data_IF_656694481237
#
_entry.id   IF_656694481237
#
_cell.length_a   1.000
_cell.length_b   1.000
_cell.length_c   1.000
_cell.angle_alpha   90.00
_cell.angle_beta   90.00
_cell.angle_gamma   90.00
#
_symmetry.space_group_name_H-M   'P 1'
#
loop_
_entity.id
_entity.type
_entity.pdbx_description
1 polymer ?
#
# COMPACT_ATOMS: atom_id res chain seq x y z
N UNK A 1 6.90 2.32 24.72
CA UNK A 1 8.20 1.72 24.27
C UNK A 1 9.18 1.00 25.12
N UNK A 2 9.76 0.15 24.95
CA UNK A 2 10.68 -0.98 25.80
C UNK A 2 11.36 -0.38 26.39
N UNK A 3 12.28 -0.37 27.59
CA UNK A 3 13.31 0.49 28.13
C UNK A 3 14.64 0.15 27.03
N UNK A 4 14.66 -0.87 26.63
CA UNK A 4 15.44 -1.93 25.89
C UNK A 4 15.67 -1.03 24.52
N UNK A 5 15.05 -0.94 23.30
CA UNK A 5 14.57 -0.32 22.16
C UNK A 5 15.28 1.47 22.67
N UNK A 6 15.01 1.94 23.86
CA UNK A 6 15.02 3.30 24.16
C UNK A 6 16.82 3.66 24.13
N UNK A 7 16.97 2.53 24.89
CA UNK A 7 18.79 3.24 24.84
C UNK A 7 19.41 2.64 23.79
N UNK A 8 19.25 2.02 22.61
CA UNK A 8 19.57 1.54 21.19
C UNK A 8 19.55 3.16 20.47
N UNK A 9 18.64 4.36 20.45
CA UNK A 9 18.29 5.14 19.82
C UNK A 9 19.15 6.46 20.23
N UNK A 10 19.68 6.99 19.34
CA UNK A 10 20.90 8.18 19.09
C UNK A 10 19.92 9.26 18.96
N UNK A 11 18.93 9.23 18.50
CA UNK A 11 18.78 10.48 17.25
C UNK A 11 17.12 10.47 17.17
N UNK A 12 16.12 11.24 17.16
CA UNK A 12 14.87 11.52 16.57
C UNK A 12 15.08 11.97 15.96
N UNK A 13 14.60 12.41 14.38
CA UNK A 13 14.14 13.69 13.92
C UNK A 13 12.88 13.67 12.92
N UNK A 14 11.77 14.27 13.59
CA UNK A 14 10.54 14.31 13.13
C UNK A 14 10.10 16.09 12.58
N UNK A 15 10.08 16.23 11.56
CA UNK A 15 9.71 17.50 10.81
C UNK A 15 9.04 16.99 9.63
N UNK A 16 8.57 18.41 8.97
CA UNK A 16 7.96 18.85 7.39
C UNK A 16 8.76 18.13 6.38
N UNK A 17 9.84 18.02 6.17
CA UNK A 17 10.89 17.22 5.83
C UNK A 17 11.56 16.52 5.55
N UNK A 18 11.66 15.84 7.28
CA UNK A 18 12.53 14.07 7.33
C UNK A 18 11.90 13.53 8.95
N UNK A 19 11.39 12.47 8.52
CA UNK A 19 11.05 11.20 9.95
C UNK A 19 12.01 10.47 9.32
N UNK A 20 13.23 10.50 10.49
CA UNK A 20 14.13 9.61 10.42
C UNK A 20 14.62 9.33 12.29
N UNK A 21 14.82 7.83 12.49
CA UNK A 21 14.95 7.69 13.75
C UNK A 21 16.90 6.74 12.96
N UNK A 22 17.56 7.46 14.35
CA UNK A 22 19.23 6.75 14.41
C UNK A 22 19.47 6.09 15.28
N UNK A 23 20.19 5.20 15.49
CA UNK A 23 20.23 4.25 16.44
C UNK A 23 22.00 4.11 16.22
N UNK A 24 22.10 3.64 17.66
CA UNK A 24 23.61 3.91 18.31
C UNK A 24 24.76 3.01 17.45
N UNK A 25 24.55 1.46 16.46
CA UNK A 25 24.98 0.87 15.39
C UNK A 25 25.12 1.64 14.36
N UNK A 26 24.44 2.52 13.94
CA UNK A 26 24.37 3.53 12.70
C UNK A 26 23.15 2.75 11.39
N UNK A 27 22.44 2.03 11.93
CA UNK A 27 21.26 1.91 11.99
C UNK A 27 20.00 2.89 11.38
N UNK A 28 19.14 2.83 10.36
CA UNK A 28 18.03 4.15 10.50
C UNK A 28 16.99 3.08 9.70
N UNK A 29 15.72 4.06 10.67
CA UNK A 29 14.79 3.89 10.15
C UNK A 29 13.87 4.96 9.75
N UNK A 30 13.52 5.45 8.23
CA UNK A 30 13.58 6.70 7.83
C UNK A 30 11.92 6.34 6.65
N UNK A 31 11.17 7.56 6.85
CA UNK A 31 9.82 7.66 6.08
C UNK A 31 10.27 8.15 5.11
N UNK A 32 9.99 8.18 4.10
CA UNK A 32 10.16 8.52 2.58
C UNK A 32 8.83 8.50 1.87
N UNK A 33 8.34 10.07 1.25
CA UNK A 33 7.36 10.05 0.11
C UNK A 33 7.38 8.88 -0.99
N UNK A 34 6.73 8.22 -1.03
CA UNK A 34 5.99 7.79 -2.60
C UNK A 34 6.11 8.08 -4.01
N UNK A 35 7.22 8.85 -3.97
CA UNK A 35 7.57 9.71 -5.51
C UNK A 35 8.91 10.23 -5.74
N UNK A 36 9.18 10.80 -6.68
CA UNK A 36 10.46 10.88 -7.70
C UNK A 36 11.17 11.56 -6.59
N UNK A 37 11.09 12.39 -5.39
CA UNK A 37 12.32 13.09 -4.54
C UNK A 37 12.88 11.93 -3.79
N UNK A 38 11.98 10.75 -3.91
CA UNK A 38 12.75 9.22 -3.01
C UNK A 38 13.87 9.03 -3.93
N UNK A 39 14.61 9.24 -4.95
CA UNK A 39 15.75 8.61 -5.89
C UNK A 39 16.40 8.61 -5.18
N UNK A 40 17.30 7.93 -5.06
CA UNK A 40 18.35 7.74 -4.47
C UNK A 40 18.40 7.46 -3.09
N UNK A 41 17.81 7.11 -2.53
CA UNK A 41 17.34 6.54 -1.44
C UNK A 41 17.87 4.82 -1.28
N UNK A 42 18.46 4.15 -0.21
CA UNK A 42 19.39 2.97 0.18
C UNK A 42 18.74 2.63 1.54
N UNK A 43 18.28 0.98 1.05
CA UNK A 43 18.10 0.20 2.02
C UNK A 43 17.94 -0.89 2.36
N UNK A 44 17.91 -1.76 3.67
CA UNK A 44 17.85 -3.47 3.28
C UNK A 44 16.67 -4.25 3.34
N UNK A 45 15.90 -3.29 4.01
CA UNK A 45 14.50 -3.81 4.47
C UNK A 45 13.50 -2.75 3.81
N UNK A 46 12.48 -2.90 2.48
CA UNK A 46 11.47 -1.43 2.09
C UNK A 46 10.35 -1.97 2.35
N UNK A 47 9.55 -0.99 3.31
CA UNK A 47 8.28 -1.07 3.58
C UNK A 47 7.93 -0.25 2.91
N UNK A 48 6.29 -0.77 2.06
CA UNK A 48 5.71 -0.05 1.17
C UNK A 48 4.61 -0.14 1.57
N UNK A 49 3.97 0.92 2.42
CA UNK A 49 2.84 0.69 3.55
C UNK A 49 1.38 1.56 2.24
N UNK A 50 -0.08 1.70 1.96
CA UNK A 50 -1.04 1.17 1.18
C UNK A 50 -0.66 0.88 -0.33
N UNK A 51 0.28 -0.20 -0.18
CA UNK A 51 0.96 -0.21 -1.52
C UNK A 51 -0.31 0.26 -2.80
N UNK A 52 -0.98 -0.26 -2.86
CA UNK A 52 -2.33 -0.33 -3.79
C UNK A 52 -2.77 1.47 -4.22
N UNK A 53 -2.10 2.33 -3.29
CA UNK A 53 -2.11 3.74 -3.91
C UNK A 53 -0.67 4.02 -4.74
N UNK A 54 0.46 3.19 -4.47
CA UNK A 54 1.47 3.73 -5.21
C UNK A 54 1.23 3.04 -6.35
N UNK A 55 1.93 3.72 -7.36
CA UNK A 55 1.77 3.50 -8.77
C UNK A 55 2.90 2.88 -9.32
N UNK A 56 2.78 1.42 -9.96
CA UNK A 56 3.66 0.54 -10.55
C UNK A 56 5.01 1.00 -11.12
N UNK A 57 4.72 2.44 -11.62
CA UNK A 57 5.92 3.00 -12.21
C UNK A 57 6.92 3.12 -10.85
N UNK A 58 6.61 4.15 -10.14
CA UNK A 58 7.17 4.39 -8.84
C UNK A 58 7.65 3.56 -8.33
N UNK A 59 7.37 2.00 -7.65
CA UNK A 59 7.25 1.01 -7.15
C UNK A 59 9.03 0.47 -8.00
N UNK A 60 8.95 0.02 -9.22
CA UNK A 60 9.49 -0.43 -9.74
C UNK A 60 10.81 0.49 -10.06
N UNK A 61 10.70 1.67 -10.56
CA UNK A 61 11.67 2.52 -10.95
C UNK A 61 12.07 3.52 -10.09
N UNK A 62 11.99 3.46 -8.57
CA UNK A 62 12.28 4.56 -7.78
C UNK A 62 12.33 3.62 -6.45
N UNK A 63 11.31 2.80 -5.78
CA UNK A 63 11.53 2.28 -4.94
C UNK A 63 12.47 1.01 -4.68
N UNK A 64 11.98 -0.10 -5.62
CA UNK A 64 12.78 -1.29 -5.83
C UNK A 64 14.43 -1.29 -6.07
N UNK A 65 14.91 0.19 -6.48
CA UNK A 65 16.14 0.31 -6.67
C UNK A 65 17.03 0.73 -5.04
N UNK A 66 16.15 0.90 -4.27
CA UNK A 66 16.67 1.31 -3.08
C UNK A 66 17.19 -0.23 -2.13
N UNK A 67 16.84 -1.51 -3.01
CA UNK A 67 17.78 -2.64 -2.92
C UNK A 67 18.59 -3.27 -3.09
N UNK A 68 18.91 -2.66 -3.96
CA UNK A 68 19.98 -2.69 -5.43
C UNK A 68 21.84 -2.96 -4.36
N UNK A 69 21.66 -2.61 -3.10
CA UNK A 69 22.97 -3.15 -2.57
C UNK A 69 22.64 -3.74 -0.85
N UNK A 70 23.17 -4.65 -1.35
CA UNK A 70 23.14 -6.02 0.31
C UNK A 70 24.03 -5.44 1.18
N UNK A 71 23.31 -5.56 2.70
CA UNK A 71 24.28 -5.61 3.64
C UNK A 71 25.40 -6.24 4.24
N UNK A 72 26.72 -5.19 4.02
CA UNK A 72 27.54 -5.54 4.67
C UNK A 72 28.14 -5.11 5.83
N UNK A 73 28.17 -6.02 6.91
CA UNK A 73 28.00 -5.91 8.34
C UNK A 73 29.80 -5.89 8.70
N UNK A 74 30.22 -5.09 9.57
CA UNK A 74 31.65 -5.24 9.48
C UNK A 74 32.55 -6.46 10.13
N UNK A 75 31.95 -7.55 10.75
CA UNK A 75 32.43 -8.59 11.10
C UNK A 75 32.78 -9.80 9.67
N UNK A 76 31.83 -9.21 8.44
CA UNK A 76 32.09 -10.22 6.75
C UNK A 76 33.67 -9.62 6.44
N UNK A 77 34.10 -8.64 6.91
CA UNK A 77 35.46 -7.96 6.15
C UNK A 77 36.54 -8.85 7.15
N UNK A 78 35.88 -9.63 8.24
CA UNK A 78 37.31 -10.06 8.60
C UNK A 78 37.62 -11.23 7.67
N UNK A 79 39.19 -11.77 7.74
CA UNK A 79 39.35 -13.18 6.67
C UNK A 79 38.24 -14.75 6.89
N UNK A 80 38.18 -14.67 8.33
CA UNK A 80 38.04 -15.91 8.93
C UNK A 80 35.91 -16.15 8.76
N UNK A 81 35.68 -14.98 8.13
CA UNK A 81 34.26 -15.19 7.81
C UNK A 81 34.25 -15.07 6.01
N UNK A 82 35.40 -15.31 5.42
CA UNK A 82 35.40 -15.44 3.96
C UNK A 82 34.19 -16.24 3.51
N UNK A 83 33.32 -16.02 2.51
CA UNK A 83 32.09 -16.85 1.99
C UNK A 83 31.31 -16.64 3.22
N UNK A 84 30.88 -16.32 3.99
CA UNK A 84 29.49 -15.72 4.72
C UNK A 84 28.91 -15.82 4.22
N UNK A 85 27.27 -16.12 4.21
CA UNK A 85 26.11 -16.01 3.43
C UNK A 85 25.47 -14.64 3.29
N UNK A 86 25.39 -14.71 2.27
CA UNK A 86 24.66 -13.08 2.36
C UNK A 86 23.22 -12.72 2.42
N UNK A 87 22.97 -11.86 3.55
CA UNK A 87 21.50 -11.79 4.12
C UNK A 87 21.21 -10.80 2.92
N UNK A 88 19.99 -11.48 2.78
CA UNK A 88 18.98 -10.64 0.83
C UNK A 88 18.23 -9.48 1.61
N UNK A 89 18.57 -8.68 0.69
CA UNK A 89 17.43 -7.34 1.20
C UNK A 89 15.77 -8.18 0.59
N UNK A 90 15.07 -7.36 1.79
CA UNK A 90 13.76 -7.48 2.21
C UNK A 90 13.02 -6.34 1.40
N UNK A 91 11.82 -6.67 0.67
CA UNK A 91 10.32 -6.15 0.60
C UNK A 91 9.59 -6.28 1.04
N UNK A 92 8.30 -5.50 1.69
CA UNK A 92 7.10 -5.64 2.58
C UNK A 92 6.52 -4.69 1.63
N UNK A 93 4.80 -5.02 1.42
CA UNK A 93 4.29 -4.88 1.31
C UNK A 93 2.97 -4.78 2.03
N UNK A 94 2.39 -3.70 2.35
CA UNK A 94 1.35 -3.63 3.44
C UNK A 94 -0.08 -2.85 2.70
N UNK A 95 -1.23 -3.58 2.75
CA UNK A 95 -2.71 -2.50 1.90
C UNK A 95 -3.81 -3.19 2.25
N UNK A 96 -5.08 -2.77 2.27
CA UNK A 96 -6.31 -3.48 2.29
C UNK A 96 -6.36 -4.03 0.95
N UNK A 97 -7.64 -5.05 0.51
CA UNK A 97 -7.83 -5.59 -0.32
C UNK A 97 -8.45 -4.25 -0.92
N UNK A 98 -8.41 -4.66 -2.38
CA UNK A 98 -9.25 -3.81 -3.59
C UNK A 98 -9.83 -4.64 -4.26
N UNK A 99 -9.86 -4.15 -5.70
CA UNK A 99 -10.54 -4.71 -6.57
C UNK A 99 -9.86 -5.49 -7.45
N UNK A 100 -10.87 -6.75 -7.77
CA UNK A 100 -9.55 -7.38 -8.28
C UNK A 100 -8.70 -6.92 -9.81
N UNK A 101 -9.87 -6.14 -10.35
CA UNK A 101 -8.85 -5.41 -11.61
C UNK A 101 -7.25 -4.59 -11.27
N UNK A 102 -7.60 -3.89 -10.44
CA UNK A 102 -6.23 -3.58 -9.39
C UNK A 102 -4.17 -4.39 -9.95
N UNK A 103 -3.65 -4.21 -10.44
CA UNK A 103 -2.29 -4.51 -10.27
C UNK A 103 -1.93 -5.65 -8.90
N UNK A 104 -2.18 -4.60 -7.86
CA UNK A 104 -2.06 -5.10 -6.28
C UNK A 104 -2.75 -6.74 -6.25
N UNK A 105 -4.38 -6.91 -6.40
CA UNK A 105 -3.89 -8.20 -6.90
C UNK A 105 -3.62 -9.46 -7.22
N UNK A 106 -3.12 -8.79 -8.65
CA UNK A 106 -2.07 -9.84 -9.00
C UNK A 106 -1.18 -10.11 -8.77
N UNK A 107 -0.21 -8.95 -7.87
CA UNK A 107 0.71 -9.23 -6.95
C UNK A 107 0.41 -9.80 -5.71
N UNK A 108 -0.58 -10.11 -5.30
CA UNK A 108 -1.02 -10.97 -4.12
C UNK A 108 -1.32 -12.36 -4.57
N UNK A 109 -2.02 -12.58 -5.66
CA UNK A 109 -1.92 -13.41 -6.23
C UNK A 109 -0.59 -14.50 -6.41
N UNK A 110 0.19 -13.70 -6.83
CA UNK A 110 1.86 -13.98 -7.36
C UNK A 110 2.35 -14.78 -6.11
N UNK A 111 2.53 -13.86 -4.73
CA UNK A 111 3.00 -14.33 -3.60
C UNK A 111 2.29 -15.31 -3.15
N UNK A 112 1.11 -15.52 -3.02
CA UNK A 112 0.08 -16.62 -2.52
C UNK A 112 0.67 -17.81 -3.24
N UNK A 113 0.60 -17.90 -4.56
CA UNK A 113 1.07 -19.00 -5.35
C UNK A 113 2.48 -19.04 -4.76
N UNK A 114 3.70 -18.49 -4.83
CA UNK A 114 4.97 -18.85 -4.40
C UNK A 114 5.40 -19.16 -2.95
N UNK A 115 4.20 -18.52 -2.08
CA UNK A 115 4.48 -19.43 -0.62
C UNK A 115 4.09 -20.98 -0.69
N UNK A 116 2.67 -21.07 -1.70
CA UNK A 116 2.05 -22.01 -1.32
C UNK A 116 3.33 -23.13 -2.01
N UNK A 117 4.15 -22.59 -3.39
CA UNK A 117 5.53 -23.58 -3.64
C UNK A 117 6.60 -23.29 -2.65
N UNK A 118 6.57 -23.08 -1.77
CA UNK A 118 7.81 -23.11 -0.85
C UNK A 118 9.05 -22.05 -0.99
N UNK A 119 8.63 -21.07 -1.70
CA UNK A 119 9.59 -19.68 -2.26
C UNK A 119 9.78 -19.39 -0.88
N UNK A 120 10.69 -18.17 -0.61
CA UNK A 120 10.99 -17.78 0.56
C UNK A 120 10.00 -16.16 0.28
N UNK A 121 9.09 -16.49 0.40
CA UNK A 121 8.00 -15.37 1.16
C UNK A 121 6.88 -15.88 1.58
N UNK A 122 6.39 -14.39 2.13
CA UNK A 122 5.29 -15.03 3.18
C UNK A 122 3.78 -13.56 3.07
N UNK A 123 2.84 -14.19 3.09
CA UNK A 123 1.59 -13.96 2.48
C UNK A 123 0.66 -13.61 4.13
N UNK A 124 0.46 -12.58 4.62
CA UNK A 124 -0.64 -12.66 5.68
C UNK A 124 -1.93 -12.20 4.86
N UNK A 125 -3.33 -12.91 5.05
CA UNK A 125 -4.27 -11.77 5.33
C UNK A 125 -4.80 -12.07 6.52
N UNK A 126 -5.79 -10.98 7.01
CA UNK A 126 -6.43 -10.93 8.34
C UNK A 126 -7.50 -10.04 8.00
N UNK A 127 -8.38 -10.39 9.02
CA UNK A 127 -10.15 -9.61 9.18
C UNK A 127 -9.99 -8.84 10.43
N UNK A 128 -10.81 -7.86 10.38
CA UNK A 128 -11.15 -7.31 11.34
C UNK A 128 -11.86 -8.18 12.78
N UNK A 129 -11.98 -9.65 12.68
CA UNK A 129 -11.81 -10.37 13.89
C UNK A 129 -10.82 -10.92 14.71
N UNK A 130 -9.58 -10.40 14.27
CA UNK A 130 -7.92 -10.81 14.57
C UNK A 130 -8.19 -9.77 15.43
N UNK A 131 -8.59 -8.15 14.98
CA UNK A 131 -8.33 -7.08 15.74
C UNK A 131 -9.02 -7.12 17.16
N UNK A 132 -10.72 -8.01 17.11
CA UNK A 132 -11.58 -8.31 17.78
C UNK A 132 -10.41 -8.71 19.45
N UNK A 133 -10.29 -9.99 18.62
CA UNK A 133 -9.65 -10.96 19.26
C UNK A 133 -8.72 -10.68 20.08
N UNK A 134 -7.22 -9.53 19.91
CA UNK A 134 -6.21 -8.90 20.42
C UNK A 134 -6.85 -7.54 21.30
N UNK A 135 -7.91 -7.17 21.29
CA UNK A 135 -8.74 -6.28 22.08
C UNK A 135 -8.33 -5.33 21.23
N UNK A 136 -7.94 -4.71 20.09
CA UNK A 136 -7.39 -3.71 19.48
C UNK A 136 -8.92 -3.13 19.17
N UNK A 137 -9.67 -3.44 18.45
CA UNK A 137 -11.34 -3.27 18.35
C UNK A 137 -11.91 -3.79 18.87
N UNK A 138 -13.05 -3.05 19.21
CA UNK A 138 -14.63 -3.32 20.21
C UNK A 138 -15.50 -3.83 19.15
N UNK A 139 -16.12 -5.07 19.65
CA UNK A 139 -17.53 -5.44 18.44
C UNK A 139 -18.29 -4.33 18.59
N UNK A 140 -19.21 -3.33 19.60
CA UNK A 140 -19.88 -2.24 19.09
C UNK A 140 -19.25 -1.59 18.21
N UNK A 141 -17.64 -1.59 17.87
CA UNK A 141 -17.34 0.06 16.91
C UNK A 141 -17.41 -0.87 15.58
N UNK A 142 -17.21 -2.46 15.42
CA UNK A 142 -16.98 -3.27 14.70
C UNK A 142 -18.76 -2.91 13.75
N UNK A 143 -19.87 -3.23 14.60
CA UNK A 143 -21.21 -3.17 14.47
C UNK A 143 -21.19 -1.81 14.28
N UNK A 144 -21.41 -0.75 14.44
CA UNK A 144 -21.31 0.73 13.86
C UNK A 144 -21.02 0.61 12.64
N UNK A 145 -19.73 0.49 12.57
CA UNK A 145 -19.01 0.79 10.80
C UNK A 145 -19.68 -0.37 9.83
N UNK A 146 -20.27 -1.28 10.57
CA UNK A 146 -20.92 -2.14 9.79
C UNK A 146 -22.26 -1.53 9.00
N UNK A 147 -23.45 -0.91 10.07
CA UNK A 147 -24.24 -0.13 9.23
C UNK A 147 -24.27 1.16 8.75
N UNK A 148 -22.77 1.69 8.54
CA UNK A 148 -22.20 2.81 8.13
C UNK A 148 -21.69 2.87 6.92
N UNK A 149 -20.76 1.76 6.47
CA UNK A 149 -19.96 1.46 5.23
C UNK A 149 -21.02 0.41 4.26
N UNK A 150 -20.92 0.84 2.94
CA UNK A 150 -21.47 -0.01 1.72
C UNK A 150 -21.16 -1.49 2.12
N UNK A 151 -21.76 -2.80 1.41
CA UNK A 151 -20.80 -4.09 1.74
C UNK A 151 -19.56 -4.08 1.14
N UNK A 152 -19.52 -3.32 -0.15
CA UNK A 152 -18.00 -3.48 -1.10
C UNK A 152 -17.10 -2.97 -0.24
N UNK A 153 -17.03 -1.51 0.47
CA UNK A 153 -16.23 -1.13 1.05
C UNK A 153 -15.90 -1.44 2.36
N UNK A 154 -17.09 -2.51 2.95
CA UNK A 154 -16.87 -3.37 3.93
C UNK A 154 -15.80 -4.62 3.79
N UNK A 155 -16.49 -5.05 3.08
CA UNK A 155 -15.85 -6.36 2.15
C UNK A 155 -14.37 -6.19 2.11
N UNK A 156 -14.06 -5.01 1.40
CA UNK A 156 -12.50 -4.46 1.03
C UNK A 156 -11.99 -4.26 2.30
N UNK A 157 -12.45 -3.93 2.95
CA UNK A 157 -11.63 -2.94 4.05
C UNK A 157 -11.33 -3.86 5.50
N UNK A 158 -12.95 -4.11 5.62
CA UNK A 158 -13.30 -5.06 7.32
C UNK A 158 -12.45 -6.87 7.11
N UNK A 159 -13.25 -7.25 6.06
CA UNK A 159 -13.22 -8.62 6.03
C UNK A 159 -11.64 -9.18 5.00
N UNK A 160 -11.19 -8.42 4.57
CA UNK A 160 -10.20 -8.51 3.95
C UNK A 160 -10.55 -9.14 2.18
N UNK A 161 -11.22 -9.21 1.71
CA UNK A 161 -11.97 -9.95 0.53
C UNK A 161 -11.58 -8.56 -0.50
N UNK A 162 -10.86 -9.38 -1.79
CA UNK A 162 -10.91 -8.64 -2.68
C UNK A 162 -12.30 -8.78 -3.81
N UNK A 163 -12.58 -8.00 -3.89
CA UNK A 163 -14.01 -7.57 -4.39
C UNK A 163 -13.67 -7.52 -5.90
N UNK A 164 -14.46 -8.66 -6.84
CA UNK A 164 -14.59 -8.64 -8.15
C UNK A 164 -15.92 -8.18 -8.45
N UNK A 165 -15.89 -8.63 -9.79
CA UNK A 165 -17.35 -7.90 -11.13
C UNK A 165 -18.12 -9.42 -10.68
N UNK A 166 -19.20 -9.06 -10.87
CA UNK A 166 -20.43 -10.12 -11.05
C UNK A 166 -20.08 -10.82 -13.03
N UNK A 167 -20.19 -11.80 -12.62
CA UNK A 167 -20.35 -12.72 -14.00
C UNK A 167 -21.30 -12.58 -14.96
N UNK A 168 -22.30 -11.56 -14.17
CA UNK A 168 -23.81 -11.66 -15.03
C UNK A 168 -23.27 -9.77 -15.21
N UNK A 169 -22.33 -9.20 -15.26
CA UNK A 169 -22.07 -7.98 -15.43
C UNK A 169 -22.08 -7.91 -16.93
N UNK A 170 -22.23 -6.93 -17.44
CA UNK A 170 -22.78 -6.70 -18.94
C UNK A 170 -21.52 -5.93 -19.69
N UNK A 171 -20.79 -4.82 -18.88
CA UNK A 171 -19.59 -4.42 -19.09
C UNK A 171 -18.32 -4.56 -18.33
N UNK A 172 -17.43 -4.99 -18.56
CA UNK A 172 -16.38 -4.86 -17.62
C UNK A 172 -15.59 -3.42 -17.19
N UNK A 173 -15.58 -3.15 -15.71
CA UNK A 173 -15.39 -1.61 -15.33
C UNK A 173 -13.74 -1.83 -15.75
N UNK A 174 -12.55 -2.70 -16.22
CA UNK A 174 -11.85 -2.65 -16.93
C UNK A 174 -11.36 -1.82 -18.41
N UNK A 175 -12.68 -1.78 -18.60
CA UNK A 175 -13.24 -1.40 -20.06
C UNK A 175 -13.06 -0.02 -19.51
N UNK A 176 -14.89 -0.06 -18.94
CA UNK A 176 -15.52 1.46 -19.21
C UNK A 176 -14.50 2.52 -18.11
N UNK A 177 -13.85 1.85 -16.98
CA UNK A 177 -13.10 2.86 -15.91
C UNK A 177 -11.90 3.74 -16.98
N UNK A 178 -10.93 2.98 -17.64
CA UNK A 178 -10.16 3.99 -18.39
C UNK A 178 -11.27 4.88 -19.18
N UNK A 179 -12.46 4.71 -19.93
CA UNK A 179 -13.00 5.02 -20.81
C UNK A 179 -13.41 6.84 -19.87
N UNK A 180 -13.24 6.77 -18.43
CA UNK A 180 -13.99 7.85 -17.85
C UNK A 180 -12.73 9.08 -17.93
N UNK A 181 -13.24 9.76 -18.89
CA UNK A 181 -12.05 10.81 -18.84
C UNK A 181 -13.27 12.48 -17.77
N UNK A 182 -14.23 12.22 -17.67
CA UNK A 182 -15.12 13.36 -17.12
C UNK A 182 -15.31 12.71 -15.40
N UNK A 183 -14.44 14.04 -14.89
CA UNK A 183 -14.30 14.26 -12.91
C UNK A 183 -15.56 14.07 -12.51
N UNK A 184 -16.85 14.71 -13.28
CA UNK A 184 -18.33 15.09 -13.18
C UNK A 184 -19.18 14.46 -14.62
N UNK A 185 -20.09 13.41 -14.10
CA UNK A 185 -20.58 12.85 -14.90
C UNK A 185 -21.92 13.91 -15.45
N UNK A 186 -21.78 13.63 -16.72
CA UNK A 186 -22.75 14.56 -17.75
C UNK A 186 -23.70 14.07 -17.49
N UNK A 187 -24.91 14.87 -16.54
CA UNK A 187 -26.48 14.73 -16.82
C UNK A 187 -27.18 15.66 -17.96
N UNK A 188 -27.16 14.99 -19.01
CA UNK A 188 -28.48 15.66 -19.53
C UNK A 188 -29.21 16.24 -18.81
N UNK A 189 -29.57 17.67 -19.35
CA UNK A 189 -30.56 18.70 -18.80
C UNK A 189 -31.93 18.08 -19.01
N UNK A 190 -33.01 18.35 -17.86
CA UNK A 190 -34.26 17.79 -18.05
C UNK A 190 -34.77 19.11 -18.95
N UNK A 191 -35.91 18.56 -19.57
CA UNK A 191 -36.21 19.54 -20.25
C UNK A 191 -36.81 20.73 -19.93
N UNK A 192 -37.17 21.41 -18.69
CA UNK A 192 -37.41 22.48 -17.70
C UNK A 192 -36.31 23.16 -17.59
N UNK A 193 -34.86 22.58 -17.69
CA UNK A 193 -33.99 23.20 -17.37
C UNK A 193 -33.40 23.64 -18.76
N UNK A 194 -33.55 22.63 -20.06
CA UNK A 194 -33.50 23.44 -21.55
C UNK A 194 -33.99 24.57 -21.60
N UNK A 195 -35.41 24.26 -21.70
CA UNK A 195 -36.53 25.62 -21.64
C UNK A 195 -35.89 27.18 -21.05
N UNK A 196 -35.51 26.43 -19.39
CA UNK A 196 -35.24 27.77 -18.83
C UNK A 196 -33.68 28.19 -19.10
N UNK A 197 -32.91 27.84 -19.65
CA UNK A 197 -31.90 28.03 -20.00
C UNK A 197 -31.25 28.45 -21.47
N UNK A 198 -32.20 27.71 -22.35
CA UNK A 198 -31.31 27.89 -24.00
C UNK A 198 -31.29 29.44 -24.27
N UNK A 199 -32.16 30.14 -24.05
CA UNK A 199 -32.12 31.87 -24.23
C UNK A 199 -30.89 32.62 -23.48
N UNK A 200 -30.25 32.05 -22.53
CA UNK A 200 -29.19 32.46 -21.08
C UNK A 200 -28.03 32.46 -22.00
N UNK A 201 -27.58 31.66 -23.24
CA UNK A 201 -26.10 32.15 -23.91
C UNK A 201 -25.49 33.54 -23.31
N UNK A 202 -24.86 33.09 -22.53
CA UNK A 202 -23.37 33.92 -22.22
C UNK A 202 -23.07 34.22 -23.86
N UNK A 203 -22.74 35.28 -24.36
CA UNK A 203 -21.92 35.49 -25.44
C UNK A 203 -20.20 35.75 -24.55
N UNK A 204 -19.45 34.94 -24.96
CA UNK A 204 -17.87 35.03 -25.05
C UNK A 204 -17.51 35.41 -26.02
#
# INVERSE_FOLDING_TARGET
MSPNLRREIKEVKCNGNEAKVTFHNGSTIEAVVSGEQSRGFRCNILIIDEFRLVSKEVTDRIMRPFLNVNRKPAFTMKPEYEGYPIEENKEIYLSSCYFKADDAYDKFKHYVKSMLRGEDCFVLNTDYKLAIHHGLLSEVRAESMRKEMDEVSWAMEMESLWWGESESAFFKSAEVNPCRTLVKPFYPPTDLEYIDEKDKRNKS
#
